data_IF_494323751381
#
_entry.id   IF_494323751381
#
_cell.length_a   1.000
_cell.length_b   1.000
_cell.length_c   1.000
_cell.angle_alpha   90.00
_cell.angle_beta   90.00
_cell.angle_gamma   90.00
#
_symmetry.space_group_name_H-M   'P 1'
#
loop_
_entity.id
_entity.type
_entity.pdbx_description
1 polymer ?
#
# COMPACT_ATOMS: atom_id res chain seq x y z
N UNK A 1 2.76 -13.17 -14.25
CA UNK A 1 2.90 -11.28 -13.72
C UNK A 1 2.91 -10.89 -14.82
N UNK A 2 4.42 -10.63 -15.62
CA UNK A 2 4.68 -9.67 -16.42
C UNK A 2 3.93 -9.93 -17.31
N UNK A 3 3.37 -10.60 -18.09
CA UNK A 3 2.57 -10.73 -19.66
C UNK A 3 1.03 -9.20 -19.17
N UNK A 4 0.64 -9.63 -17.35
CA UNK A 4 -0.76 -8.70 -17.12
C UNK A 4 0.23 -7.51 -16.48
N UNK A 5 1.32 -7.12 -16.46
CA UNK A 5 1.90 -5.72 -16.33
C UNK A 5 2.25 -5.05 -17.11
N UNK A 6 2.20 -5.75 -18.73
CA UNK A 6 2.83 -5.31 -20.06
C UNK A 6 1.45 -4.73 -20.47
N UNK A 7 0.28 -5.63 -20.00
CA UNK A 7 -0.94 -5.75 -20.08
C UNK A 7 -1.57 -4.02 -20.09
N UNK A 8 -1.69 -3.55 -18.95
CA UNK A 8 -1.55 -2.54 -18.12
C UNK A 8 -2.33 -3.04 -16.49
N UNK A 9 -2.52 -4.47 -16.17
CA UNK A 9 -2.51 -4.60 -14.69
C UNK A 9 -1.43 -4.28 -14.42
N UNK A 10 -2.14 -3.89 -12.47
CA UNK A 10 -1.40 -3.71 -11.55
C UNK A 10 -0.89 -4.69 -10.91
N UNK A 11 0.78 -5.06 -10.71
CA UNK A 11 0.69 -6.13 -10.34
C UNK A 11 1.64 -5.96 -8.44
N UNK A 12 0.74 -5.83 -7.38
CA UNK A 12 0.66 -4.98 -5.81
C UNK A 12 1.23 -6.69 -5.16
N UNK A 13 2.22 -6.93 -5.11
CA UNK A 13 2.59 -8.33 -4.28
C UNK A 13 2.02 -7.57 -2.76
N UNK A 14 1.48 -8.37 -1.66
CA UNK A 14 1.79 -8.51 -0.21
C UNK A 14 2.68 -7.84 0.47
N UNK A 15 3.65 -7.36 0.00
CA UNK A 15 5.14 -7.16 0.60
C UNK A 15 5.27 -5.73 1.03
N UNK A 16 5.06 -6.10 2.80
CA UNK A 16 4.69 -4.56 3.36
C UNK A 16 5.84 -3.86 3.66
N UNK A 17 6.32 -2.87 3.54
CA UNK A 17 7.10 -2.02 3.82
C UNK A 17 7.51 -1.95 5.54
N UNK A 18 8.31 -1.62 6.05
CA UNK A 18 8.63 -1.66 7.45
C UNK A 18 8.96 -0.34 8.06
N UNK A 19 9.75 0.99 6.89
CA UNK A 19 10.14 1.90 7.08
C UNK A 19 8.78 3.12 8.14
N UNK A 20 7.87 2.47 8.56
CA UNK A 20 6.71 2.91 9.39
C UNK A 20 6.49 2.40 11.01
N UNK A 21 7.84 1.40 10.61
CA UNK A 21 7.77 0.90 12.45
C UNK A 21 7.00 0.31 12.92
N UNK A 22 5.81 -0.81 11.96
CA UNK A 22 4.83 -1.63 12.41
C UNK A 22 5.12 -2.24 13.66
N UNK A 23 3.81 -2.08 14.79
CA UNK A 23 3.91 -2.64 16.34
C UNK A 23 2.78 -3.41 16.19
N UNK A 24 2.43 -3.91 14.82
CA UNK A 24 1.01 -4.60 15.80
C UNK A 24 1.10 -5.73 13.68
N UNK A 25 0.10 -6.89 14.01
CA UNK A 25 0.27 -7.45 12.37
C UNK A 25 -1.10 -6.49 11.29
N UNK A 26 -1.31 -5.62 12.37
CA UNK A 26 -2.76 -5.01 11.92
C UNK A 26 -2.29 -3.92 10.78
N UNK A 27 -1.05 -3.34 11.20
CA UNK A 27 -0.14 -2.36 10.96
C UNK A 27 0.03 -3.05 9.89
N UNK A 28 0.67 -4.31 9.22
CA UNK A 28 1.33 -4.87 8.24
C UNK A 28 -0.24 -5.23 7.23
N UNK A 29 -1.41 -5.46 7.54
CA UNK A 29 -2.26 -5.28 6.68
C UNK A 29 -2.72 -4.07 6.08
N UNK A 30 -3.14 -3.19 7.52
CA UNK A 30 -3.10 -1.70 7.42
C UNK A 30 -1.80 -0.86 5.70
N UNK A 31 -1.12 -1.08 5.82
CA UNK A 31 -0.06 -1.00 4.70
C UNK A 31 -0.55 -1.50 3.39
N UNK A 32 -0.59 -2.80 3.21
CA UNK A 32 -1.36 -3.35 2.29
C UNK A 32 -2.47 -2.96 1.58
N UNK A 33 -3.47 -2.65 2.45
CA UNK A 33 -4.49 -2.68 2.00
C UNK A 33 -4.29 -0.70 1.55
N UNK A 34 -3.89 -0.08 2.48
CA UNK A 34 -3.90 1.35 2.29
C UNK A 34 -3.21 1.39 0.69
N UNK A 35 -2.68 0.53 -0.07
CA UNK A 35 -1.83 0.88 -1.29
C UNK A 35 -2.39 0.14 -2.65
N UNK A 36 -3.97 -1.00 -2.32
CA UNK A 36 -4.65 -0.72 -2.81
C UNK A 36 -5.48 0.28 -2.65
N UNK A 37 -6.10 0.45 -1.65
CA UNK A 37 -7.07 2.00 -2.43
C UNK A 37 -6.45 3.45 -2.83
N UNK A 38 -5.30 3.28 -2.63
CA UNK A 38 -4.19 4.40 -3.42
C UNK A 38 -4.38 4.05 -4.90
N UNK A 39 -4.76 2.77 -5.77
CA UNK A 39 -4.51 2.49 -6.33
C UNK A 39 -6.38 2.64 -7.30
N UNK A 40 -7.02 2.61 -6.18
CA UNK A 40 -8.25 2.64 -6.92
C UNK A 40 -8.56 4.19 -6.70
N UNK A 41 -8.04 5.01 -6.10
CA UNK A 41 -8.16 6.41 -6.04
C UNK A 41 -9.21 6.54 -4.83
N UNK A 42 -9.28 5.66 -4.07
CA UNK A 42 -10.38 5.91 -2.81
C UNK A 42 -9.45 6.53 -1.33
N UNK A 43 -10.21 7.82 -0.93
CA UNK A 43 -9.69 7.87 0.21
C UNK A 43 -9.19 7.69 1.52
N UNK A 44 -8.69 7.67 2.32
CA UNK A 44 -8.28 6.66 3.28
C UNK A 44 -7.59 7.49 4.37
N UNK A 45 -7.76 6.86 5.88
CA UNK A 45 -6.55 7.37 6.72
C UNK A 45 -5.79 6.44 7.09
N UNK A 46 -4.94 5.01 6.71
CA UNK A 46 -4.96 4.35 7.66
C UNK A 46 -3.38 4.04 7.57
N UNK A 47 -2.59 5.21 6.59
CA UNK A 47 -1.15 5.26 6.77
C UNK A 47 -1.33 6.87 6.55
N UNK A 48 0.34 7.24 7.49
CA UNK A 48 0.91 8.67 7.20
C UNK A 48 1.33 8.57 5.29
N UNK A 49 0.90 9.49 4.57
CA UNK A 49 1.71 9.81 3.51
C UNK A 49 3.21 10.43 3.75
N UNK A 50 4.41 9.62 2.89
CA UNK A 50 5.38 9.94 3.00
C UNK A 50 5.41 11.83 2.31
N UNK A 51 6.37 12.35 3.29
CA UNK A 51 6.31 13.79 2.89
C UNK A 51 5.36 14.56 3.33
N UNK A 52 3.87 14.34 3.73
CA UNK A 52 3.20 15.20 4.50
C UNK A 52 3.65 15.79 6.03
N UNK A 53 3.74 16.63 5.80
CA UNK A 53 4.46 17.41 7.10
C UNK A 53 2.65 17.38 8.03
N UNK A 54 2.85 17.02 9.03
CA UNK A 54 1.81 17.10 10.18
C UNK A 54 1.18 17.95 10.71
#
# INVERSE_FOLDING_TARGET
MLRLSRAGAVILPPSPGFYHHPQSVQDIVDFVVARVLDQISVPHTLMQRWGEDR
#
